data_IF_927092235675
#
_entry.id   IF_927092235675
#
_cell.length_a   1.000
_cell.length_b   1.000
_cell.length_c   1.000
_cell.angle_alpha   90.00
_cell.angle_beta   90.00
_cell.angle_gamma   90.00
#
_symmetry.space_group_name_H-M   'P 1'
#
loop_
_entity.id
_entity.type
_entity.pdbx_description
1 polymer ?
#
# COMPACT_ATOMS: atom_id res chain seq x y z
N UNK A 1 -5.16 1.30 -15.71
CA UNK A 1 -5.29 2.16 -14.61
C UNK A 1 -3.52 2.48 -14.89
N UNK A 2 -3.68 4.04 -14.94
CA UNK A 2 -2.08 4.61 -14.81
C UNK A 2 -1.73 4.71 -13.13
N UNK A 3 -0.76 4.73 -13.13
CA UNK A 3 0.00 4.53 -11.78
C UNK A 3 1.22 5.36 -12.21
N UNK A 4 0.92 6.95 -11.17
CA UNK A 4 2.03 8.15 -11.00
C UNK A 4 2.73 7.75 -9.87
N UNK A 5 4.33 7.50 -10.04
CA UNK A 5 4.60 7.60 -8.66
C UNK A 5 5.70 9.19 -8.51
N UNK A 6 5.27 9.19 -7.04
CA UNK A 6 6.20 10.61 -6.92
C UNK A 6 7.89 10.09 -6.46
N UNK A 7 8.44 10.92 -6.74
CA UNK A 7 9.85 11.03 -6.61
C UNK A 7 10.04 10.37 -5.02
N UNK A 8 9.35 10.64 -3.84
CA UNK A 8 9.43 10.19 -3.08
C UNK A 8 9.41 8.51 -2.64
N UNK A 9 8.53 7.99 -3.21
CA UNK A 9 7.84 6.75 -3.61
C UNK A 9 8.64 5.53 -4.04
N UNK A 10 9.37 6.32 -5.51
CA UNK A 10 10.29 6.13 -6.23
C UNK A 10 11.73 5.71 -5.42
N UNK A 11 11.99 6.45 -4.19
CA UNK A 11 13.05 6.77 -3.30
C UNK A 11 13.15 5.31 -2.19
N UNK A 12 11.60 5.40 -1.82
CA UNK A 12 11.30 4.29 -1.01
C UNK A 12 11.10 3.18 -1.70
N UNK A 13 10.98 2.90 -2.67
CA UNK A 13 11.09 1.55 -3.51
C UNK A 13 11.99 0.90 -3.34
N UNK A 14 13.30 1.65 -3.88
CA UNK A 14 14.53 1.19 -4.25
C UNK A 14 15.20 0.89 -2.76
N UNK A 15 14.89 1.60 -1.91
CA UNK A 15 15.59 1.25 -0.32
C UNK A 15 14.41 0.16 0.13
N UNK A 16 13.21 -0.12 -0.27
CA UNK A 16 12.40 -1.60 -0.05
C UNK A 16 13.18 -2.97 -0.60
N UNK A 17 13.48 -2.55 -1.98
CA UNK A 17 13.96 -3.55 -3.14
C UNK A 17 15.25 -3.77 -2.22
N UNK A 18 16.38 -3.00 -1.59
CA UNK A 18 17.43 -3.50 -1.26
C UNK A 18 17.44 -4.17 0.12
N UNK A 19 16.73 -3.91 0.44
CA UNK A 19 16.12 -4.54 2.33
C UNK A 19 15.60 -5.73 2.05
N UNK A 20 14.42 -5.34 1.11
CA UNK A 20 13.41 -6.89 1.44
C UNK A 20 13.39 -7.12 -0.13
N UNK A 21 13.71 -7.12 -1.00
CA UNK A 21 13.58 -7.14 -2.57
C UNK A 21 12.02 -7.30 -2.74
N UNK A 22 11.92 -6.06 -2.40
CA UNK A 22 10.29 -5.36 -2.55
C UNK A 22 10.30 -4.78 -4.19
N UNK A 23 9.79 -5.22 -5.53
CA UNK A 23 10.07 -4.77 -6.47
C UNK A 23 8.72 -3.85 -7.13
N UNK A 24 9.57 -3.11 -8.05
CA UNK A 24 8.67 -1.73 -8.63
C UNK A 24 7.28 -2.83 -8.84
N UNK A 25 7.32 -3.95 -9.41
CA UNK A 25 5.99 -4.55 -9.80
C UNK A 25 5.43 -4.95 -8.89
N UNK A 26 5.92 -5.89 -7.71
CA UNK A 26 4.95 -6.05 -6.53
C UNK A 26 4.19 -4.62 -6.04
N UNK A 27 4.47 -3.29 -6.20
CA UNK A 27 4.40 -2.43 -5.15
C UNK A 27 3.35 -1.52 -6.51
N UNK A 28 3.40 -2.02 -7.78
CA UNK A 28 2.39 -1.92 -8.63
C UNK A 28 1.31 -2.70 -8.65
N UNK A 29 1.61 -3.85 -8.60
CA UNK A 29 0.39 -5.25 -8.35
C UNK A 29 -0.57 -4.39 -7.22
N UNK A 30 0.19 -4.49 -6.03
CA UNK A 30 -0.73 -3.59 -4.38
C UNK A 30 -1.31 -2.21 -4.89
N UNK A 31 -1.01 -1.62 -5.90
CA UNK A 31 -1.78 -0.53 -6.31
C UNK A 31 -2.90 -0.85 -7.31
N UNK A 32 -3.02 -1.82 -7.74
CA UNK A 32 -4.14 -2.12 -8.71
C UNK A 32 -4.95 -3.71 -8.09
N UNK A 33 -4.30 -4.02 -7.62
CA UNK A 33 -4.96 -5.15 -6.56
C UNK A 33 -4.61 -5.42 -5.58
N UNK A 34 -5.45 -4.58 -4.23
CA UNK A 34 -5.01 -4.41 -3.04
C UNK A 34 -5.40 -5.38 -2.26
N UNK A 35 -5.18 -6.49 -1.49
CA UNK A 35 -5.41 -6.84 -0.40
C UNK A 35 -6.97 -6.50 -0.07
N UNK A 36 -6.48 -5.35 0.75
CA UNK A 36 -7.29 -3.85 2.04
C UNK A 36 -6.70 -2.69 1.65
N UNK A 37 -8.06 -1.70 1.37
CA UNK A 37 -7.82 -0.40 0.96
C UNK A 37 -8.27 0.21 2.84
N UNK A 38 -7.48 1.44 3.20
CA UNK A 38 -7.67 1.79 4.12
C UNK A 38 -7.70 3.20 4.33
N UNK A 39 -8.63 3.99 5.10
CA UNK A 39 -8.81 5.72 5.01
C UNK A 39 -7.28 6.09 5.75
N UNK A 40 -6.73 6.79 4.80
CA UNK A 40 -5.11 7.33 5.26
C UNK A 40 -5.04 8.54 6.20
N UNK A 41 -4.37 9.66 5.90
CA UNK A 41 -4.17 10.54 6.59
C UNK A 41 -5.21 11.88 5.95
N UNK A 42 -6.00 12.48 6.02
CA UNK A 42 -6.71 13.43 4.95
C UNK A 42 -7.72 12.46 4.27
N UNK A 43 -6.96 12.84 2.89
CA UNK A 43 -7.73 12.07 1.75
C UNK A 43 -7.04 11.35 1.00
N UNK A 44 -5.98 10.65 1.75
CA UNK A 44 -5.24 9.65 1.76
C UNK A 44 -5.97 8.35 1.42
N UNK A 45 -6.29 7.39 0.04
CA UNK A 45 -6.39 6.17 0.40
C UNK A 45 -4.82 5.37 0.83
N UNK A 46 -5.30 4.24 1.75
CA UNK A 46 -3.73 3.14 1.79
C UNK A 46 -3.90 2.16 1.17
N UNK A 47 -3.48 1.57 -0.23
CA UNK A 47 -3.80 0.38 0.11
C UNK A 47 -2.26 -0.66 0.62
N UNK A 48 -3.02 -1.86 0.91
CA UNK A 48 -2.08 -2.78 1.82
C UNK A 48 -2.55 -4.21 1.68
N UNK A 49 -0.81 -5.05 1.68
CA UNK A 49 -1.10 -6.26 1.32
C UNK A 49 0.00 -7.25 2.84
N UNK A 50 -0.56 -8.21 3.32
CA UNK A 50 0.72 -8.74 4.09
C UNK A 50 1.27 -9.44 3.02
N UNK A 51 3.04 -9.20 3.68
CA UNK A 51 4.20 -10.28 2.96
C UNK A 51 5.31 -9.70 3.50
N UNK A 52 6.01 -11.12 3.45
CA UNK A 52 7.37 -11.29 4.20
C UNK A 52 6.99 -10.53 5.59
N UNK A 53 6.01 -11.44 6.40
CA UNK A 53 5.58 -11.51 7.59
C UNK A 53 5.64 -10.04 8.06
N UNK A 54 5.73 -9.10 7.18
CA UNK A 54 4.81 -7.92 7.53
C UNK A 54 3.70 -7.96 6.58
N UNK A 55 3.57 -6.22 6.28
CA UNK A 55 2.73 -5.36 6.06
C UNK A 55 3.53 -4.42 4.97
N UNK A 56 3.32 -4.60 3.47
CA UNK A 56 3.41 -3.15 2.87
C UNK A 56 2.37 -2.63 2.32
N UNK A 57 2.22 -1.38 2.64
CA UNK A 57 1.77 -0.19 2.65
C UNK A 57 2.24 1.08 1.56
N UNK A 58 1.23 1.50 0.31
CA UNK A 58 1.19 2.06 -0.22
C UNK A 58 -0.04 3.68 0.11
N UNK A 59 0.29 4.54 0.70
CA UNK A 59 -0.44 5.77 0.74
C UNK A 59 -0.72 6.24 -1.40
N UNK A 60 -1.95 6.38 -1.33
CA UNK A 60 -1.93 7.18 -2.38
C UNK A 60 -3.36 8.24 -2.55
N UNK A 61 -3.75 8.57 -3.90
CA UNK A 61 -4.50 9.45 -3.91
C UNK A 61 -4.94 9.18 -5.54
N UNK A 62 -6.50 9.21 -5.70
CA UNK A 62 -6.90 9.74 -7.24
C UNK A 62 -7.08 10.28 -7.68
N UNK A 63 -6.32 10.87 -8.92
CA UNK A 63 -6.50 12.33 -9.69
C UNK A 63 -6.90 11.61 -11.15
N UNK A 64 -8.02 11.90 -11.84
CA UNK A 64 -8.48 11.85 -13.26
C UNK A 64 -8.30 10.63 -13.32
N UNK A 65 -8.62 9.68 -12.50
CA UNK A 65 -8.98 7.92 -12.92
C UNK A 65 -7.58 7.43 -12.71
N UNK A 66 -6.33 8.39 -12.30
CA UNK A 66 -4.99 7.19 -11.86
C UNK A 66 -5.01 7.56 -10.38
N UNK A 67 -3.94 6.52 -9.75
CA UNK A 67 -3.33 6.05 -8.72
C UNK A 67 -2.19 6.74 -8.68
N UNK A 68 -2.13 8.29 -8.15
CA UNK A 68 -0.38 8.82 -7.36
C UNK A 68 -0.09 8.05 -6.30
N UNK A 69 0.78 7.52 -6.16
CA UNK A 69 1.81 6.78 -4.85
C UNK A 69 2.41 8.07 -4.12
N UNK A 70 1.99 8.48 -3.08
CA UNK A 70 2.62 9.61 -2.28
C UNK A 70 4.06 8.67 -1.58
N UNK A 71 4.25 7.65 -1.01
CA UNK A 71 5.11 6.99 -0.28
C UNK A 71 5.00 5.43 -0.28
N UNK A 72 5.85 4.62 0.68
CA UNK A 72 5.69 3.47 1.00
C UNK A 72 6.26 2.93 2.46
N UNK A 73 5.79 2.50 2.78
CA UNK A 73 6.03 1.69 4.00
C UNK A 73 6.24 0.57 4.44
N UNK A 74 7.09 -0.38 5.14
CA UNK A 74 6.89 -1.91 5.42
C UNK A 74 7.15 -1.84 6.96
N UNK A 75 6.22 -2.96 7.31
CA UNK A 75 5.88 -2.68 8.78
C UNK A 75 5.70 -4.09 9.22
N UNK A 76 6.50 -4.58 10.69
CA UNK A 76 6.36 -6.05 11.05
C UNK A 76 5.05 -5.93 12.02
N UNK A 77 4.73 -4.37 12.38
CA UNK A 77 3.31 -4.24 13.02
C UNK A 77 1.68 -4.74 12.47
N UNK A 78 1.44 -5.85 11.99
CA UNK A 78 0.53 -6.32 11.37
C UNK A 78 -0.72 -5.88 11.80
N UNK A 79 -0.87 -6.40 13.44
CA UNK A 79 -2.26 -6.33 14.14
C UNK A 79 -2.55 -4.69 14.43
N UNK A 80 -1.43 -3.53 14.06
CA UNK A 80 -2.15 -2.53 14.63
C UNK A 80 -2.61 -2.08 13.18
N UNK A 81 -2.10 -2.09 11.97
CA UNK A 81 -2.65 -1.71 10.70
C UNK A 81 -3.59 -2.49 10.23
N UNK A 82 -3.68 -3.82 10.05
CA UNK A 82 -4.64 -4.56 9.32
C UNK A 82 -5.98 -4.60 10.26
N UNK A 83 -7.11 -3.78 9.04
CA UNK A 83 -8.46 -4.13 9.80
C UNK A 83 -8.87 -5.44 9.34
N UNK A 84 -9.48 -6.37 10.91
CA UNK A 84 -10.49 -7.26 10.61
C UNK A 84 -11.41 -7.08 9.59
N UNK A 85 -11.90 -7.59 8.90
CA UNK A 85 -12.98 -7.72 8.35
C UNK A 85 -14.21 -8.24 9.58
N UNK A 86 -14.82 -7.00 9.79
CA UNK A 86 -16.10 -7.34 11.01
C UNK A 86 -16.93 -8.37 10.46
N UNK A 87 -16.82 -9.57 10.60
CA UNK A 87 -18.05 -10.43 10.62
C UNK A 87 -19.50 -9.88 11.13
N UNK A 88 -20.05 -8.66 10.49
CA UNK A 88 -21.62 -8.06 10.44
C UNK A 88 -22.30 -9.25 9.94
N UNK A 89 -22.29 -10.06 10.14
CA UNK A 89 -23.24 -11.41 9.70
C UNK A 89 -23.35 -12.48 10.70
N UNK A 90 -23.18 -12.24 12.43
CA UNK A 90 -24.52 -12.94 12.93
C UNK A 90 -25.73 -12.89 12.79
N UNK A 91 -26.32 -13.55 11.36
CA UNK A 91 -28.06 -13.93 11.81
C UNK A 91 -28.51 -15.11 11.96
#
# INVERSE_FOLDING_TARGET
MEIIWTKHAEDRQKQWERKLVITRQEVEDLIRNPEQIVSGDKDDLVAQRKTRDGLLRAPFIEIEGKRKILTLYWTSKVGKYWKEEKNENKL
#
